data_IF_694266423550
#
_entry.id   IF_694266423550
#
_cell.length_a   1.000
_cell.length_b   1.000
_cell.length_c   1.000
_cell.angle_alpha   90.00
_cell.angle_beta   90.00
_cell.angle_gamma   90.00
#
_symmetry.space_group_name_H-M   'P 1'
#
loop_
_entity.id
_entity.type
_entity.pdbx_description
1 polymer ?
#
# COMPACT_ATOMS: atom_id res chain seq x y z
N UNK A 1 2.38 -28.89 -14.11
CA UNK A 1 3.31 -29.22 -12.76
C UNK A 1 2.83 -29.90 -12.28
N UNK A 2 3.36 -31.23 -11.82
CA UNK A 2 2.82 -32.46 -10.75
C UNK A 2 3.36 -31.61 -9.47
N UNK A 3 2.35 -31.13 -8.81
CA UNK A 3 2.20 -30.52 -7.33
C UNK A 3 2.53 -31.91 -6.38
N UNK A 4 3.57 -31.48 -5.40
CA UNK A 4 3.53 -32.88 -4.29
C UNK A 4 1.80 -32.63 -3.47
N UNK A 5 1.54 -33.52 -2.90
CA UNK A 5 0.51 -33.32 -2.23
C UNK A 5 0.98 -32.68 -0.82
N UNK A 6 -0.27 -31.72 -0.93
CA UNK A 6 0.33 -30.57 0.37
C UNK A 6 -1.19 -30.00 1.13
N UNK A 7 -1.14 -29.31 1.73
CA UNK A 7 -2.64 -28.78 2.48
C UNK A 7 -1.86 -26.82 2.66
N UNK A 8 -3.05 -26.55 2.63
CA UNK A 8 -2.84 -24.71 2.86
C UNK A 8 -4.11 -24.47 3.66
N UNK A 9 -4.13 -22.96 3.62
CA UNK A 9 -4.75 -22.07 4.02
C UNK A 9 -5.16 -20.76 3.47
N UNK A 10 -6.76 -20.42 2.78
CA UNK A 10 -6.86 -19.16 2.08
C UNK A 10 -7.04 -18.35 3.67
N UNK A 11 -6.29 -17.18 3.50
CA UNK A 11 -6.72 -15.98 4.13
C UNK A 11 -6.22 -15.29 3.39
N UNK A 12 -7.00 -13.66 3.76
CA UNK A 12 -5.97 -12.74 3.05
C UNK A 12 -5.22 -11.68 3.96
N UNK A 13 -4.46 -11.42 4.00
CA UNK A 13 -4.06 -10.07 4.85
C UNK A 13 -4.54 -9.04 5.32
N UNK A 14 -5.67 -9.07 5.28
CA UNK A 14 -6.30 -7.57 5.71
C UNK A 14 -7.24 -8.36 6.67
N UNK A 15 -7.14 -9.96 6.67
CA UNK A 15 -7.94 -10.31 7.87
C UNK A 15 -7.31 -11.09 9.26
N UNK A 16 -6.09 -10.64 9.16
CA UNK A 16 -5.09 -10.94 10.20
C UNK A 16 -5.61 -9.90 11.13
N UNK A 17 -5.42 -10.41 12.76
CA UNK A 17 -5.43 -9.35 13.48
C UNK A 17 -4.77 -8.35 13.60
N UNK A 18 -5.21 -7.35 14.05
CA UNK A 18 -4.46 -5.96 14.31
C UNK A 18 -5.44 -4.86 15.26
N UNK A 19 -4.73 -4.00 15.86
CA UNK A 19 -4.87 -3.14 16.38
C UNK A 19 -5.71 -1.40 15.31
N UNK A 20 -4.70 -1.49 14.65
CA UNK A 20 -5.11 -0.82 13.55
C UNK A 20 -5.96 -0.78 12.72
N UNK A 21 -6.94 -1.88 12.82
CA UNK A 21 -8.50 -1.81 11.94
C UNK A 21 -8.80 -2.55 11.04
N UNK A 22 -7.07 -2.87 10.34
CA UNK A 22 -7.03 -4.04 9.41
C UNK A 22 -5.50 -4.74 9.68
N UNK A 23 -5.79 -5.76 9.14
CA UNK A 23 -4.15 -6.83 9.17
C UNK A 23 -3.28 -6.01 8.25
N UNK A 24 -2.06 -6.52 8.48
CA UNK A 24 -1.11 -5.86 7.27
C UNK A 24 0.44 -6.61 7.63
N UNK A 25 1.52 -6.42 6.76
CA UNK A 25 2.57 -7.47 6.52
C UNK A 25 3.57 -7.33 7.85
N UNK A 26 3.09 -6.95 9.07
CA UNK A 26 3.73 -6.92 10.18
C UNK A 26 3.96 -8.34 11.19
N UNK A 27 3.81 -8.08 12.73
CA UNK A 27 4.25 -9.52 13.35
C UNK A 27 3.34 -10.50 13.17
N UNK A 28 2.03 -10.20 12.79
CA UNK A 28 0.70 -10.83 12.95
C UNK A 28 0.60 -11.77 11.63
N UNK A 29 1.82 -11.59 10.29
CA UNK A 29 1.68 -11.96 9.08
C UNK A 29 3.13 -13.35 9.61
N UNK A 30 3.78 -13.02 10.31
CA UNK A 30 4.72 -13.55 10.99
C UNK A 30 4.11 -15.16 11.26
N UNK A 31 3.49 -14.78 12.74
CA UNK A 31 3.01 -15.69 13.74
C UNK A 31 1.97 -16.39 12.89
N UNK A 32 1.36 -15.89 11.91
CA UNK A 32 0.62 -16.75 11.06
C UNK A 32 1.17 -17.78 10.27
N UNK A 33 2.57 -17.43 9.71
CA UNK A 33 3.66 -18.30 8.75
C UNK A 33 4.15 -19.31 10.20
N UNK A 34 3.82 -18.86 11.27
CA UNK A 34 4.68 -20.22 11.83
C UNK A 34 4.03 -20.94 12.38
N UNK A 35 2.26 -19.86 12.59
CA UNK A 35 1.16 -21.41 12.74
C UNK A 35 1.56 -22.52 11.71
N UNK A 36 0.93 -21.65 10.45
CA UNK A 36 1.12 -23.04 8.96
C UNK A 36 2.53 -23.91 9.41
N UNK A 37 3.18 -23.32 9.95
CA UNK A 37 4.39 -23.97 10.17
C UNK A 37 4.34 -25.39 10.59
N UNK A 38 4.05 -24.80 12.22
CA UNK A 38 3.59 -25.51 13.47
C UNK A 38 2.29 -26.31 13.43
N UNK A 39 1.47 -26.38 12.15
CA UNK A 39 0.29 -26.96 12.17
C UNK A 39 0.41 -28.11 10.57
N UNK A 40 1.93 -27.93 9.91
CA UNK A 40 2.04 -28.62 8.64
C UNK A 40 1.40 -28.39 7.26
N UNK A 41 1.24 -27.06 7.46
CA UNK A 41 0.50 -26.70 6.26
C UNK A 41 1.37 -26.43 5.39
N UNK A 42 1.73 -26.43 4.13
CA UNK A 42 2.86 -26.14 3.19
C UNK A 42 2.45 -25.07 2.25
N UNK A 43 1.42 -24.16 2.27
CA UNK A 43 0.58 -23.52 1.36
C UNK A 43 -0.54 -22.52 1.51
N UNK A 44 -0.13 -20.93 1.79
CA UNK A 44 -1.11 -19.47 2.20
C UNK A 44 -1.30 -19.29 1.16
N UNK A 45 -2.56 -19.02 0.27
CA UNK A 45 -3.06 -18.71 -0.32
C UNK A 45 -3.85 -17.61 -0.14
N UNK A 46 -3.75 -16.06 -0.81
CA UNK A 46 -4.17 -14.98 -0.55
C UNK A 46 -5.20 -14.44 -1.52
N UNK A 47 -6.02 -13.63 -1.74
CA UNK A 47 -6.48 -12.71 -2.79
C UNK A 47 -5.46 -11.72 -2.89
N UNK A 48 -5.84 -10.89 -4.38
CA UNK A 48 -4.98 -10.41 -5.32
C UNK A 48 -4.68 -9.05 -3.75
N UNK A 49 -3.17 -8.69 -3.99
CA UNK A 49 -2.57 -7.91 -2.89
C UNK A 49 -2.26 -6.02 -3.51
N UNK A 50 -3.19 -5.63 -4.80
CA UNK A 50 -3.20 -4.38 -5.27
C UNK A 50 -4.28 -3.28 -4.68
N UNK A 51 -4.17 -2.06 -4.78
CA UNK A 51 -4.41 -1.28 -4.35
C UNK A 51 -5.77 -1.15 -4.68
N UNK A 52 -7.13 -1.18 -3.60
CA UNK A 52 -8.19 -1.51 -3.58
C UNK A 52 -9.10 0.07 -4.28
N UNK A 53 -9.82 -0.17 -5.56
CA UNK A 53 -10.91 0.75 -5.77
C UNK A 53 -12.07 0.81 -5.24
N UNK A 54 -13.03 1.43 -5.82
CA UNK A 54 -14.40 1.96 -5.19
C UNK A 54 -14.62 0.36 -4.96
N UNK A 55 -15.45 0.63 -3.38
CA UNK A 55 -16.01 -1.13 -3.07
C UNK A 55 -14.91 -1.97 -2.02
N UNK A 56 -13.81 -1.50 -2.03
CA UNK A 56 -12.74 -2.10 -1.38
C UNK A 56 -12.40 -3.72 -1.83
N UNK A 57 -12.82 -4.01 -3.21
CA UNK A 57 -12.58 -5.28 -3.73
C UNK A 57 -10.73 -5.52 -3.69
N UNK A 58 -10.24 -6.53 -3.50
CA UNK A 58 -9.16 -6.77 -4.35
C UNK A 58 -9.10 -7.03 -5.53
N UNK A 59 -10.33 -7.37 -6.49
CA UNK A 59 -10.63 -7.74 -7.79
C UNK A 59 -10.73 -6.78 -8.48
N UNK A 60 -10.96 -5.48 -7.85
CA UNK A 60 -10.88 -4.16 -8.54
C UNK A 60 -9.81 -3.34 -7.88
N UNK A 61 -8.73 -3.11 -8.65
CA UNK A 61 -7.63 -2.30 -8.59
C UNK A 61 -7.20 -1.10 -9.36
N UNK A 62 -6.58 -0.01 -8.93
CA UNK A 62 -6.03 0.93 -9.18
C UNK A 62 -5.01 0.38 -10.56
N UNK A 63 -4.53 -0.69 -9.99
CA UNK A 63 -3.24 -1.21 -10.98
C UNK A 63 -2.97 -2.63 -10.62
N UNK A 64 -2.75 -3.42 -11.66
CA UNK A 64 -2.20 -4.75 -12.26
C UNK A 64 -0.99 -5.49 -11.31
N UNK A 65 -0.09 -3.90 -10.58
CA UNK A 65 1.30 -4.39 -10.13
C UNK A 65 1.84 -3.83 -9.24
N UNK A 66 0.93 -2.58 -8.73
CA UNK A 66 1.08 -2.12 -7.25
C UNK A 66 1.09 -2.90 -5.93
N UNK A 67 1.23 -2.89 -4.92
CA UNK A 67 0.62 -3.30 -3.94
C UNK A 67 -0.58 -2.59 -2.67
N UNK A 68 -1.57 -2.85 -2.18
CA UNK A 68 -1.96 -2.05 -1.39
C UNK A 68 -1.44 -1.42 -0.34
N UNK A 69 -1.38 -0.03 -0.08
CA UNK A 69 -0.59 0.41 1.08
C UNK A 69 -1.25 0.48 2.47
N UNK A 70 -2.68 -0.16 2.86
CA UNK A 70 -3.24 -0.69 4.18
C UNK A 70 -2.40 -1.67 4.29
N UNK A 71 -1.99 -2.17 3.72
CA UNK A 71 -0.98 -4.02 4.19
C UNK A 71 0.61 -3.49 4.69
N UNK A 72 0.75 -2.08 4.44
CA UNK A 72 2.26 -1.78 5.25
C UNK A 72 1.83 -1.84 6.48
N UNK A 73 2.59 -1.93 7.11
CA UNK A 73 3.09 -2.81 9.21
C UNK A 73 3.25 -0.79 9.47
N UNK A 74 2.65 -0.39 10.68
CA UNK A 74 2.80 0.87 11.32
C UNK A 74 3.94 0.49 12.12
N UNK A 75 3.90 -0.44 12.79
CA UNK A 75 4.54 -1.09 13.56
C UNK A 75 6.51 -1.20 13.50
N UNK A 76 6.55 -1.99 12.26
CA UNK A 76 7.51 -1.72 11.34
C UNK A 76 7.88 -0.48 10.83
N UNK A 77 7.08 0.30 10.61
CA UNK A 77 7.81 1.81 10.81
C UNK A 77 7.92 2.73 11.84
N UNK A 78 7.73 2.08 12.79
CA UNK A 78 8.09 2.92 13.93
C UNK A 78 9.41 2.15 14.33
N UNK A 79 9.43 0.93 14.77
CA UNK A 79 10.49 -0.12 14.70
C UNK A 79 11.97 1.42 14.21
N UNK A 80 11.52 1.09 12.66
CA UNK A 80 12.42 1.86 11.84
C UNK A 80 12.88 2.95 12.00
N UNK A 81 12.08 4.23 13.18
CA UNK A 81 12.06 5.51 13.18
C UNK A 81 11.40 6.25 12.37
N UNK A 82 10.47 5.64 11.43
CA UNK A 82 9.97 6.97 10.67
C UNK A 82 8.45 7.24 11.11
N UNK A 83 7.76 6.54 12.34
CA UNK A 83 6.95 6.93 13.08
C UNK A 83 7.41 7.14 14.58
N UNK A 84 6.73 7.82 15.36
CA UNK A 84 7.39 7.40 16.34
C UNK A 84 5.78 7.12 17.48
N UNK A 85 6.54 6.46 18.55
CA UNK A 85 5.26 5.73 19.72
C UNK A 85 4.16 7.01 19.51
N UNK A 86 4.01 8.58 19.83
CA UNK A 86 3.13 9.36 19.82
C UNK A 86 2.38 9.30 18.62
N UNK A 87 2.58 9.23 17.13
CA UNK A 87 1.72 8.54 16.27
C UNK A 87 1.14 7.97 16.15
N UNK A 88 0.98 6.45 17.16
CA UNK A 88 0.68 5.46 17.35
C UNK A 88 -0.03 5.88 18.46
N UNK A 89 0.13 6.55 18.92
CA UNK A 89 -0.92 6.99 20.52
C UNK A 89 -2.44 6.80 20.34
N UNK A 90 -2.67 7.66 19.66
CA UNK A 90 -4.44 7.68 19.38
C UNK A 90 -4.91 6.96 18.46
N UNK A 91 -5.16 5.65 18.47
CA UNK A 91 -5.57 4.72 17.53
C UNK A 91 -6.98 4.65 17.96
N UNK A 92 -8.16 4.88 16.73
CA UNK A 92 -9.58 4.25 16.72
C UNK A 92 -9.68 3.22 17.05
N UNK A 93 -11.00 3.25 18.53
CA UNK A 93 -11.80 1.74 18.50
C UNK A 93 -12.11 1.14 17.04
N UNK A 94 -11.48 0.99 16.71
CA UNK A 94 -11.87 -0.42 15.18
C UNK A 94 -12.43 -1.62 15.73
N UNK A 95 -13.79 -1.67 15.06
CA UNK A 95 -14.23 -3.20 15.24
C UNK A 95 -13.58 -4.37 14.94
N UNK A 96 -13.21 -5.14 15.72
CA UNK A 96 -12.10 -6.48 16.03
C UNK A 96 -12.37 -7.34 14.65
N UNK A 97 -14.29 -7.82 14.21
CA UNK A 97 -15.08 -8.69 13.68
C UNK A 97 -14.86 -8.39 12.00
N UNK A 98 -14.30 -7.39 11.51
CA UNK A 98 -14.12 -6.61 10.57
C UNK A 98 -13.52 -5.12 10.33
N UNK A 99 -13.34 -4.80 8.82
CA UNK A 99 -12.39 -3.88 8.71
C UNK A 99 -13.33 -2.92 8.31
N UNK A 100 -13.77 -1.47 9.26
CA UNK A 100 -14.03 -0.90 8.66
C UNK A 100 -13.13 0.59 7.59
N UNK A 101 -13.57 0.29 6.03
CA UNK A 101 -12.56 0.84 5.25
C UNK A 101 -12.28 2.28 5.16
N UNK A 102 -13.23 3.29 5.32
CA UNK A 102 -13.33 4.47 5.41
C UNK A 102 -12.83 4.78 6.27
N UNK A 103 -12.86 4.41 7.79
CA UNK A 103 -11.98 4.88 8.97
C UNK A 103 -10.66 4.64 8.89
N UNK A 104 -10.41 3.10 8.41
CA UNK A 104 -8.87 2.64 8.41
C UNK A 104 -8.11 3.88 7.43
N UNK A 105 -8.85 3.83 6.19
CA UNK A 105 -7.67 5.08 5.15
C UNK A 105 -7.92 6.15 5.95
N UNK A 106 -9.11 6.58 6.02
CA UNK A 106 -8.99 8.08 6.92
C UNK A 106 -8.17 8.29 8.07
N UNK A 107 -7.49 7.20 8.49
CA UNK A 107 -6.44 7.24 10.09
C UNK A 107 -5.68 6.95 10.01
N UNK A 108 -4.84 5.73 8.53
CA UNK A 108 -3.73 5.06 7.97
C UNK A 108 -3.22 5.87 7.29
N UNK A 109 -3.80 6.84 6.54
CA UNK A 109 -3.03 6.86 5.27
C UNK A 109 -2.15 8.41 5.64
N UNK A 110 -2.86 9.27 6.51
CA UNK A 110 -1.94 9.93 6.85
C UNK A 110 -0.80 9.75 7.63
N UNK A 111 -0.50 8.47 8.16
CA UNK A 111 0.17 7.88 8.84
C UNK A 111 1.69 7.40 7.75
N UNK A 112 1.27 7.26 6.77
CA UNK A 112 1.74 6.60 5.79
C UNK A 112 2.96 7.81 5.27
N UNK A 113 2.06 8.85 5.04
CA UNK A 113 2.43 10.41 4.54
C UNK A 113 3.30 10.66 5.15
N UNK A 114 3.52 10.73 6.18
CA UNK A 114 3.80 11.01 7.55
C UNK A 114 5.49 10.30 7.54
N UNK A 115 5.50 9.12 7.45
CA UNK A 115 6.61 8.34 7.63
C UNK A 115 7.35 8.35 5.62
N UNK A 116 6.69 8.38 4.45
CA UNK A 116 7.23 8.52 3.38
C UNK A 116 7.97 10.09 3.58
N UNK A 117 7.44 10.98 4.20
CA UNK A 117 8.05 12.23 4.40
C UNK A 117 9.32 12.25 5.35
N UNK A 118 9.20 11.31 6.83
CA UNK A 118 10.44 11.19 7.93
C UNK A 118 11.29 10.31 6.43
N UNK A 119 11.11 9.64 5.92
CA UNK A 119 12.35 8.86 5.45
C UNK A 119 12.70 9.67 4.27
N UNK A 120 12.07 10.61 3.19
CA UNK A 120 13.15 11.24 2.32
C UNK A 120 13.96 12.36 3.28
N UNK A 121 13.64 12.38 4.95
CA UNK A 121 15.02 13.00 5.52
C UNK A 121 15.68 12.48 6.76
N UNK A 122 15.66 11.31 6.93
CA UNK A 122 15.69 10.47 7.62
C UNK A 122 16.74 9.15 7.14
N UNK A 123 16.35 8.95 6.08
CA UNK A 123 16.78 7.68 5.27
C UNK A 123 18.71 7.71 5.44
N UNK A 124 18.84 6.85 5.25
CA UNK A 124 20.38 5.98 5.66
C UNK A 124 20.69 6.10 4.05
N UNK A 125 22.21 6.22 3.75
CA UNK A 125 22.30 6.27 2.60
C UNK A 125 22.07 5.02 1.82
N UNK A 126 22.16 4.19 2.58
CA UNK A 126 21.85 2.28 1.54
C UNK A 126 20.36 2.24 1.86
N UNK A 127 19.69 3.13 2.67
CA UNK A 127 17.61 2.74 2.40
C UNK A 127 17.63 3.78 0.92
N UNK A 128 18.28 4.77 1.00
CA UNK A 128 18.00 5.75 -0.38
C UNK A 128 18.19 5.19 -1.77
N UNK A 129 19.64 4.62 -1.73
CA UNK A 129 20.34 3.81 -2.44
C UNK A 129 19.25 2.39 -2.83
N UNK A 130 18.49 1.77 -2.20
CA UNK A 130 17.41 0.52 -2.31
C UNK A 130 16.40 0.92 -2.98
N UNK A 131 15.57 2.18 -2.78
CA UNK A 131 14.33 3.03 -2.98
C UNK A 131 14.47 3.82 -4.36
N UNK A 132 15.89 4.28 -4.64
CA UNK A 132 15.79 4.70 -5.97
C UNK A 132 16.32 3.46 -7.14
N UNK A 133 16.86 2.48 -6.73
CA UNK A 133 17.25 1.03 -7.30
C UNK A 133 15.67 0.59 -7.72
N UNK A 134 14.82 0.55 -6.25
CA UNK A 134 13.54 -0.34 -6.60
C UNK A 134 12.52 0.70 -7.91
N UNK A 135 13.32 2.15 -7.71
CA UNK A 135 12.47 3.61 -8.37
C UNK A 135 12.81 2.89 -10.43
N UNK A 136 14.13 2.46 -10.01
CA UNK A 136 14.83 2.53 -11.73
C UNK A 136 14.57 1.40 -12.10
N UNK A 137 14.35 0.01 -10.88
CA UNK A 137 13.98 -1.49 -11.55
C UNK A 137 12.54 -1.01 -11.76
N UNK A 138 11.44 -0.42 -11.20
CA UNK A 138 10.66 -0.19 -11.67
C UNK A 138 9.43 0.62 -12.79
N UNK A 139 10.44 1.40 -13.15
CA UNK A 139 10.20 2.63 -13.73
C UNK A 139 9.36 2.34 -14.96
N UNK A 140 8.92 1.40 -15.64
CA UNK A 140 8.40 0.78 -16.60
C UNK A 140 6.22 1.15 -15.99
N UNK A 141 6.23 0.85 -15.03
CA UNK A 141 4.74 1.35 -14.23
C UNK A 141 4.85 1.89 -13.11
N UNK A 142 5.76 1.93 -12.23
CA UNK A 142 5.54 2.85 -10.85
C UNK A 142 5.65 4.18 -11.54
N UNK A 143 6.20 4.68 -12.12
CA UNK A 143 6.25 6.34 -12.93
C UNK A 143 4.91 6.37 -13.37
N UNK A 144 4.10 6.13 -13.56
CA UNK A 144 2.81 5.89 -14.73
C UNK A 144 1.64 5.97 -13.24
N UNK A 145 1.63 4.81 -12.69
CA UNK A 145 1.13 4.41 -11.54
C UNK A 145 1.03 5.94 -10.70
N UNK A 146 2.06 6.25 -9.97
CA UNK A 146 2.48 7.53 -9.03
C UNK A 146 1.37 8.57 -9.32
N UNK A 147 1.83 8.97 -10.39
CA UNK A 147 1.15 10.01 -11.57
C UNK A 147 -0.52 9.73 -11.47
N UNK A 148 -0.43 8.86 -11.80
CA UNK A 148 -1.94 8.42 -12.45
C UNK A 148 -2.91 8.65 -10.64
N UNK A 149 -2.56 8.05 -9.42
CA UNK A 149 -2.62 8.22 -7.93
C UNK A 149 -2.40 9.76 -7.72
N UNK A 150 -1.39 10.73 -8.03
CA UNK A 150 -1.44 11.45 -7.39
C UNK A 150 -2.36 12.52 -7.97
N UNK A 151 -3.02 12.23 -9.76
CA UNK A 151 -3.95 12.99 -10.71
C UNK A 151 -4.97 12.49 -9.35
N UNK A 152 -5.38 11.60 -9.34
CA UNK A 152 -6.45 10.80 -8.60
C UNK A 152 -7.04 11.75 -7.59
N UNK A 153 -5.97 12.12 -6.91
CA UNK A 153 -6.35 12.24 -5.28
C UNK A 153 -6.54 13.36 -5.14
N UNK A 154 -5.98 14.39 -6.37
CA UNK A 154 -5.93 16.08 -6.31
C UNK A 154 -7.19 16.46 -7.04
N UNK A 155 -8.25 15.35 -7.61
CA UNK A 155 -8.95 16.05 -8.16
C UNK A 155 -10.51 15.26 -8.09
N UNK A 156 -11.31 16.68 -8.08
CA UNK A 156 -13.18 15.91 -7.60
C UNK A 156 -13.70 14.95 -8.48
N UNK A 157 -12.92 14.45 -9.97
CA UNK A 157 -13.77 13.61 -10.55
C UNK A 157 -12.84 12.58 -10.42
N UNK A 158 -13.13 11.40 -9.92
CA UNK A 158 -12.59 10.62 -9.59
C UNK A 158 -11.92 9.19 -11.05
N UNK A 159 -13.14 9.23 -12.16
CA UNK A 159 -13.09 8.27 -12.93
C UNK A 159 -12.09 9.19 -14.26
N UNK A 160 -11.01 8.22 -14.31
CA UNK A 160 -10.05 8.97 -15.58
C UNK A 160 -10.45 9.15 -16.86
N UNK A 161 -11.50 8.09 -17.05
CA UNK A 161 -12.44 8.23 -18.22
C UNK A 161 -12.72 9.64 -18.57
N UNK A 162 -13.67 10.37 -17.61
CA UNK A 162 -13.86 11.65 -17.29
C UNK A 162 -12.77 13.07 -17.50
N UNK A 163 -11.63 12.81 -17.34
CA UNK A 163 -10.69 13.21 -17.65
C UNK A 163 -10.74 14.39 -18.75
N UNK A 164 -10.48 15.74 -19.02
CA UNK A 164 -9.60 16.66 -19.89
C UNK A 164 -9.13 15.58 -20.94
N UNK A 165 -9.11 15.83 -22.01
CA UNK A 165 -8.87 14.72 -23.48
C UNK A 165 -7.27 14.60 -22.89
N UNK A 166 -6.87 16.36 -23.11
CA UNK A 166 -5.05 16.44 -22.98
C UNK A 166 -4.39 15.31 -21.86
N UNK A 167 -5.34 15.19 -20.86
CA UNK A 167 -4.73 14.05 -19.81
C UNK A 167 -4.96 12.84 -19.66
N UNK A 168 -5.93 12.51 -20.38
CA UNK A 168 -6.62 11.10 -20.89
C UNK A 168 -6.10 10.67 -22.20
N UNK A 169 -5.92 11.44 -23.11
CA UNK A 169 -4.58 11.30 -24.07
C UNK A 169 -3.54 11.43 -23.55
N UNK A 170 -2.77 11.07 -22.47
CA UNK A 170 -1.35 11.27 -22.31
C UNK A 170 -0.41 11.93 -22.86
N UNK A 171 -0.97 13.47 -23.36
CA UNK A 171 -0.06 14.34 -24.00
C UNK A 171 0.95 14.86 -23.36
N UNK A 172 2.02 14.48 -23.61
CA UNK A 172 3.44 14.39 -23.31
C UNK A 172 3.89 15.90 -22.12
N UNK A 173 3.65 17.22 -22.87
CA UNK A 173 4.08 18.37 -22.36
C UNK A 173 2.93 18.51 -21.40
N UNK A 174 1.60 17.85 -21.12
CA UNK A 174 0.85 18.55 -20.14
C UNK A 174 1.15 17.03 -18.99
N UNK A 175 1.27 16.08 -19.10
CA UNK A 175 1.73 15.13 -18.03
C UNK A 175 3.48 15.79 -17.35
N UNK A 176 3.95 16.33 -18.35
CA UNK A 176 5.58 16.88 -17.47
C UNK A 176 5.03 18.25 -17.01
N UNK A 177 4.44 18.89 -17.31
CA UNK A 177 3.54 19.97 -16.24
C UNK A 177 2.95 19.15 -14.91
N UNK A 178 2.61 18.06 -14.82
CA UNK A 178 1.71 17.58 -13.70
C UNK A 178 2.97 16.62 -12.95
N UNK A 179 4.16 15.98 -13.63
CA UNK A 179 4.97 15.58 -12.75
C UNK A 179 6.01 16.66 -12.05
N UNK A 180 5.91 18.22 -12.50
CA UNK A 180 6.42 18.96 -11.77
C UNK A 180 5.59 19.49 -10.57
N UNK A 181 4.22 19.48 -11.09
CA UNK A 181 3.43 20.15 -10.41
C UNK A 181 2.89 19.55 -8.70
N UNK A 182 2.95 17.81 -9.55
CA UNK A 182 2.82 16.91 -8.10
C UNK A 182 4.03 15.93 -8.01
N UNK A 183 5.20 16.80 -7.63
CA UNK A 183 6.44 16.34 -7.40
C UNK A 183 6.33 15.35 -5.87
N UNK A 184 5.86 16.12 -4.84
CA UNK A 184 5.26 15.55 -3.57
C UNK A 184 4.62 14.39 -3.68
N UNK A 185 3.75 14.08 -4.35
CA UNK A 185 2.55 13.55 -4.38
C UNK A 185 2.93 12.36 -5.12
N UNK A 186 3.65 12.61 -6.39
CA UNK A 186 4.62 11.58 -6.91
C UNK A 186 5.69 10.89 -6.04
N UNK A 187 6.08 11.26 -4.97
CA UNK A 187 7.37 10.92 -3.78
C UNK A 187 6.46 9.73 -3.30
N UNK A 188 5.31 9.94 -2.41
CA UNK A 188 4.36 9.41 -2.02
C UNK A 188 3.93 8.13 -2.02
#
# INVERSE_FOLDING_TARGET
>A
MPFPRASGILLHPTSLPSRYGIGDLGLEAYQFVDFLSRSAQQLWQILPLGPTGFGNSPYMSFSAMAGNPLLISLDLLEENGFLSKDDLSDVPDFPLDQVDFDRVIAWKMPLLRKAGHNFTQKATKIQLKEFEGFCRGKANWLADYALFMALLETREEPVWTQWPDELRQRQPEVLEQWRCDLKDEILF
#
